data_IF_240050571815
#
_entry.id   IF_240050571815
#
_cell.length_a   1.000
_cell.length_b   1.000
_cell.length_c   1.000
_cell.angle_alpha   90.00
_cell.angle_beta   90.00
_cell.angle_gamma   90.00
#
_symmetry.space_group_name_H-M   'P 1'
#
loop_
_entity.id
_entity.type
_entity.pdbx_description
1 polymer ?
#
# COMPACT_ATOMS: atom_id res chain seq x y z
N UNK A 1 4.08 -10.56 -11.66
CA UNK A 1 5.04 -11.53 -10.40
C UNK A 1 4.50 -12.50 -9.67
N UNK A 2 3.78 -12.72 -9.38
CA UNK A 2 3.34 -13.26 -8.15
C UNK A 2 1.74 -13.63 -8.78
N UNK A 3 1.10 -14.64 -9.12
CA UNK A 3 -0.34 -14.51 -9.34
C UNK A 3 -1.25 -16.22 -8.69
N UNK A 4 -2.26 -16.23 -9.01
CA UNK A 4 -3.14 -17.26 -8.30
C UNK A 4 -2.79 -17.37 -7.17
N UNK A 5 -2.50 -18.96 -6.92
CA UNK A 5 -1.96 -19.82 -5.54
C UNK A 5 -0.80 -19.20 -5.37
N UNK A 6 -0.07 -18.24 -5.80
CA UNK A 6 1.56 -17.70 -5.54
C UNK A 6 1.45 -16.47 -4.96
N UNK A 7 -0.05 -16.29 -4.79
CA UNK A 7 -0.13 -15.04 -4.00
C UNK A 7 -0.51 -15.74 -2.63
N UNK A 8 0.54 -15.40 -1.82
CA UNK A 8 0.84 -15.66 -0.52
C UNK A 8 1.86 -14.93 0.71
N UNK A 9 1.59 -15.07 1.97
CA UNK A 9 1.98 -14.62 2.87
C UNK A 9 4.21 -14.66 2.82
N UNK A 10 4.50 -15.85 2.73
CA UNK A 10 5.09 -17.13 1.99
C UNK A 10 6.22 -15.96 1.48
N UNK A 11 5.71 -16.03 -0.07
CA UNK A 11 6.11 -15.32 -1.17
C UNK A 11 6.06 -13.81 -0.91
N UNK A 12 5.47 -13.23 -0.22
CA UNK A 12 5.66 -11.79 0.00
C UNK A 12 6.41 -11.84 0.76
N UNK A 13 6.75 -12.17 1.76
CA UNK A 13 8.02 -11.74 2.84
C UNK A 13 8.92 -12.49 2.08
N UNK A 14 9.24 -13.56 1.31
CA UNK A 14 10.61 -13.99 0.92
C UNK A 14 11.15 -12.35 -0.16
N UNK A 15 10.15 -12.06 -0.92
CA UNK A 15 10.40 -11.08 -1.60
C UNK A 15 10.80 -9.61 -1.31
N UNK A 16 10.03 -9.15 -0.37
CA UNK A 16 10.12 -7.89 0.88
C UNK A 16 11.78 -8.24 1.33
N UNK A 17 12.08 -9.43 1.47
CA UNK A 17 13.54 -9.78 1.96
C UNK A 17 14.79 -9.93 1.49
N UNK A 18 14.43 -9.90 -0.13
CA UNK A 18 15.06 -10.22 -1.40
C UNK A 18 15.47 -11.45 -1.12
N UNK A 19 14.94 -12.94 -0.89
CA UNK A 19 15.44 -14.12 -0.65
C UNK A 19 14.46 -14.63 -2.11
N UNK A 20 15.62 -14.86 -2.91
CA UNK A 20 15.28 -15.88 -4.17
C UNK A 20 14.75 -16.86 -3.65
N UNK A 21 15.44 -17.48 -2.77
CA UNK A 21 15.61 -19.08 -2.21
C UNK A 21 14.21 -19.52 -1.08
N UNK A 22 14.01 -18.77 -0.97
CA UNK A 22 12.64 -18.72 -0.27
C UNK A 22 11.02 -18.40 -1.12
N UNK A 23 11.42 -18.13 -2.38
CA UNK A 23 10.12 -18.05 -2.98
C UNK A 23 9.85 -19.38 -3.66
N UNK A 24 8.37 -19.87 -3.66
CA UNK A 24 7.72 -20.68 -4.23
C UNK A 24 6.98 -20.06 -5.41
N UNK A 25 7.53 -20.39 -6.51
CA UNK A 25 7.05 -20.29 -8.05
C UNK A 25 7.19 -18.76 -8.20
N UNK A 26 6.14 -18.31 -9.10
CA UNK A 26 6.08 -16.82 -9.58
C UNK A 26 7.14 -16.27 -10.77
N UNK A 27 7.75 -15.56 -11.06
CA UNK A 27 8.67 -15.08 -12.13
C UNK A 27 9.87 -15.03 -11.11
N UNK A 28 10.03 -14.96 -9.89
CA UNK A 28 11.51 -15.37 -8.88
C UNK A 28 11.63 -13.92 -8.44
N UNK A 29 11.37 -12.86 -8.96
CA UNK A 29 11.54 -11.26 -8.99
C UNK A 29 11.42 -10.91 -7.40
N UNK A 30 12.12 -10.49 -6.31
CA UNK A 30 12.55 -9.93 -5.47
C UNK A 30 13.61 -8.65 -5.45
N UNK A 31 12.76 -8.08 -4.37
CA UNK A 31 13.75 -6.91 -3.63
C UNK A 31 15.03 -7.16 -3.28
N UNK A 32 15.61 -7.31 -4.10
CA UNK A 32 17.21 -7.94 -4.17
C UNK A 32 18.15 -6.35 -4.06
N UNK A 33 17.26 -5.44 -3.15
CA UNK A 33 18.10 -4.08 -2.76
C UNK A 33 19.70 -4.05 -1.90
N UNK A 34 20.82 -3.75 -2.31
CA UNK A 34 21.83 -3.64 -2.28
C UNK A 34 22.49 -3.03 -0.52
N UNK A 35 23.00 -4.05 0.68
CA UNK A 35 23.47 -3.55 1.85
C UNK A 35 24.10 -2.09 1.48
N UNK A 36 24.44 -1.09 2.44
CA UNK A 36 25.47 0.01 1.96
C UNK A 36 26.44 -0.50 2.37
N UNK A 37 27.37 -0.02 1.15
CA UNK A 37 29.26 0.70 0.91
C UNK A 37 29.08 2.08 1.64
N UNK A 38 29.41 1.94 3.13
CA UNK A 38 30.11 2.93 3.70
C UNK A 38 31.26 3.78 3.26
N UNK A 39 30.83 5.10 2.66
CA UNK A 39 31.54 5.43 1.49
C UNK A 39 31.18 6.12 0.31
N UNK A 40 30.43 5.46 -0.09
CA UNK A 40 30.45 5.60 -1.75
C UNK A 40 29.31 7.52 -1.35
N UNK A 41 29.90 8.19 -1.81
CA UNK A 41 29.02 9.49 -2.28
C UNK A 41 27.94 9.29 -3.36
N UNK A 42 28.03 8.52 -4.32
CA UNK A 42 27.30 8.30 -5.47
C UNK A 42 26.57 7.09 -6.06
N UNK A 43 26.87 6.31 -5.19
CA UNK A 43 25.60 4.75 -5.12
C UNK A 43 24.07 5.56 -5.13
N UNK A 44 22.90 5.31 -6.16
CA UNK A 44 21.62 5.72 -6.16
C UNK A 44 21.17 4.28 -5.05
N UNK A 45 20.93 4.88 -4.19
CA UNK A 45 20.19 4.45 -2.37
C UNK A 45 18.40 3.87 -3.51
N UNK A 46 18.36 2.38 -3.45
CA UNK A 46 16.88 2.54 -3.67
C UNK A 46 16.12 2.99 -2.28
N UNK A 47 15.63 4.08 -2.32
CA UNK A 47 14.30 4.38 -1.86
C UNK A 47 12.71 3.60 -2.04
N UNK A 48 12.41 2.44 -1.26
CA UNK A 48 11.44 1.94 -2.09
C UNK A 48 10.30 2.65 -1.38
N UNK A 49 8.96 2.47 -2.60
CA UNK A 49 7.89 2.67 -1.96
C UNK A 49 7.11 0.95 -2.08
N UNK A 50 6.04 0.55 -1.26
CA UNK A 50 6.05 -0.45 -1.53
C UNK A 50 4.46 -0.47 -1.18
N UNK A 51 3.62 -0.47 -1.83
CA UNK A 51 1.78 -0.57 -1.70
C UNK A 51 1.42 -2.20 -1.11
N UNK A 52 0.53 -1.99 -0.41
CA UNK A 52 -0.39 -3.16 -0.08
C UNK A 52 -1.89 -2.75 -0.49
N UNK A 53 -2.28 -3.09 -1.72
CA UNK A 53 -3.39 -2.99 -1.95
C UNK A 53 -4.01 -4.47 -1.55
N UNK A 54 -4.74 -4.64 -0.72
CA UNK A 54 -5.09 -5.50 -0.13
C UNK A 54 -6.65 -5.32 -0.50
N UNK A 55 -7.12 -5.26 -2.07
CA UNK A 55 -8.01 -5.91 -2.32
C UNK A 55 -9.28 -6.68 -1.17
N UNK A 56 -9.97 -6.66 -0.88
CA UNK A 56 -10.95 -7.09 0.04
C UNK A 56 -11.76 -7.57 -0.93
N UNK A 57 -12.05 -9.08 -0.73
CA UNK A 57 -12.56 -9.64 -1.71
C UNK A 57 -14.03 -8.73 -2.55
N UNK A 58 -15.03 -8.37 -3.21
CA UNK A 58 -16.01 -7.63 -3.14
C UNK A 58 -16.91 -8.47 -2.53
N UNK A 59 -17.44 -7.76 -1.39
CA UNK A 59 -17.95 -8.15 -0.14
C UNK A 59 -19.48 -8.07 -0.58
N UNK A 60 -19.91 -8.63 -0.67
CA UNK A 60 -21.56 -8.93 -1.06
C UNK A 60 -22.24 -8.35 -0.21
N UNK A 61 -22.66 -6.57 -0.06
CA UNK A 61 -23.65 -6.32 0.49
C UNK A 61 -23.72 -6.69 2.39
N UNK A 62 -23.12 -7.78 2.88
CA UNK A 62 -23.57 -8.47 3.87
C UNK A 62 -22.22 -8.42 4.59
N UNK A 63 -21.40 -8.12 4.99
CA UNK A 63 -20.42 -8.34 5.47
C UNK A 63 -20.02 -7.49 6.67
N UNK A 64 -20.64 -7.14 7.21
CA UNK A 64 -20.12 -6.21 8.32
C UNK A 64 -18.41 -6.58 8.81
N UNK A 65 -18.01 -5.53 8.42
CA UNK A 65 -16.31 -5.75 9.79
C UNK A 65 -16.65 -5.78 10.66
N UNK A 66 -16.91 -6.93 11.20
CA UNK A 66 -17.10 -7.17 12.68
C UNK A 66 -15.62 -7.11 13.61
N UNK A 67 -16.19 -6.32 14.50
CA UNK A 67 -15.48 -5.46 14.89
C UNK A 67 -15.03 -6.90 16.04
N UNK A 68 -13.67 -6.82 16.31
CA UNK A 68 -13.22 -7.21 17.70
C UNK A 68 -11.59 -7.39 17.07
N UNK A 69 -10.78 -6.14 17.23
CA UNK A 69 -9.64 -6.16 16.76
C UNK A 69 -8.64 -6.50 15.99
N UNK A 70 -8.86 -6.39 14.83
CA UNK A 70 -8.06 -6.37 13.61
C UNK A 70 -7.05 -6.47 13.12
N UNK A 71 -5.81 -7.68 13.27
CA UNK A 71 -4.51 -7.58 13.28
C UNK A 71 -3.89 -8.55 12.67
N UNK A 72 -4.38 -8.38 11.16
CA UNK A 72 -4.15 -9.02 9.84
C UNK A 72 -4.50 -8.45 8.83
N UNK A 73 -3.98 -8.91 7.19
CA UNK A 73 -4.67 -8.40 6.13
C UNK A 73 -4.71 -9.58 5.33
N UNK A 74 -6.04 -9.79 5.19
CA UNK A 74 -6.62 -10.58 4.22
C UNK A 74 -5.25 -10.92 3.16
N UNK A 75 -5.72 -12.29 2.56
CA UNK A 75 -4.51 -12.99 1.31
C UNK A 75 -5.61 -13.81 0.94
N UNK A 76 -4.93 -13.89 -0.38
CA UNK A 76 -5.99 -14.67 -1.37
C UNK A 76 -6.07 -15.99 -1.11
N UNK A 77 -4.57 -16.21 -0.31
CA UNK A 77 -3.75 -17.85 -0.56
C UNK A 77 -3.66 -17.70 0.93
N UNK A 78 -4.64 -18.69 1.89
CA UNK A 78 -3.97 -18.81 3.60
C UNK A 78 -2.37 -19.46 3.26
N UNK A 79 -2.01 -18.61 4.65
CA UNK A 79 -2.44 -18.01 6.14
C UNK A 79 -2.71 -16.54 5.68
N UNK A 80 -3.00 -16.13 6.21
CA UNK A 80 -3.33 -14.66 6.18
C UNK A 80 -2.07 -13.71 6.38
N UNK A 81 -1.82 -12.28 6.12
CA UNK A 81 -0.44 -11.96 6.54
C UNK A 81 -1.05 -11.46 8.21
N UNK A 82 -0.71 -11.75 9.23
CA UNK A 82 -0.36 -11.10 10.49
C UNK A 82 0.87 -9.83 10.79
N UNK A 83 0.02 -8.66 11.63
CA UNK A 83 0.70 -7.77 11.64
C UNK A 83 2.14 -7.82 12.59
N UNK A 84 2.39 -8.75 13.81
CA UNK A 84 3.30 -8.72 13.97
C UNK A 84 4.52 -9.52 13.28
N UNK A 85 3.85 -10.55 12.50
CA UNK A 85 4.91 -11.31 11.47
C UNK A 85 5.43 -10.00 10.90
N UNK A 86 4.33 -9.05 10.06
CA UNK A 86 4.62 -8.18 9.09
C UNK A 86 5.69 -6.81 9.84
N UNK A 87 6.07 -7.02 11.17
CA UNK A 87 6.65 -6.21 11.65
C UNK A 87 8.30 -7.06 12.06
N UNK A 88 8.18 -8.02 12.26
CA UNK A 88 9.49 -8.94 12.14
C UNK A 88 10.05 -8.94 11.06
N UNK A 89 8.90 -9.10 9.73
CA UNK A 89 9.90 -9.11 8.10
C UNK A 89 10.92 -7.34 8.10
N UNK A 90 10.04 -6.75 8.32
CA UNK A 90 10.11 -5.46 8.22
C UNK A 90 11.88 -5.22 9.49
N UNK A 91 11.42 -5.61 10.35
CA UNK A 91 12.72 -5.66 11.33
C UNK A 91 14.02 -6.54 10.46
N UNK A 92 13.65 -7.28 10.38
CA UNK A 92 14.74 -8.37 9.39
C UNK A 92 15.11 -7.70 8.49
N UNK A 93 14.43 -6.82 7.34
CA UNK A 93 14.88 -6.07 6.31
C UNK A 93 15.80 -4.81 6.79
N UNK A 94 15.40 -4.43 8.28
CA UNK A 94 16.09 -3.18 8.43
C UNK A 94 17.30 -3.96 9.17
N UNK A 95 17.71 -4.56 9.66
CA UNK A 95 18.60 -5.55 10.21
C UNK A 95 19.84 -5.75 9.28
N UNK A 96 19.47 -6.22 7.78
CA UNK A 96 20.25 -6.17 6.76
C UNK A 96 20.58 -5.29 5.96
N UNK A 97 20.10 -3.78 6.52
CA UNK A 97 20.47 -2.58 5.96
C UNK A 97 20.63 -2.39 3.98
N UNK A 98 19.43 -3.79 3.90
CA UNK A 98 19.24 -3.53 1.90
C UNK A 98 18.23 -2.58 1.80
N UNK A 99 17.90 -1.35 2.05
CA UNK A 99 17.38 -0.23 2.32
C UNK A 99 17.64 1.20 2.89
N UNK A 100 17.68 2.84 1.80
CA UNK A 100 18.21 3.38 2.89
C UNK A 100 16.94 4.27 3.82
N UNK A 101 15.56 4.36 2.80
CA UNK A 101 14.38 4.42 3.77
C UNK A 101 13.52 3.91 2.41
N UNK A 102 12.17 3.64 3.04
CA UNK A 102 11.29 2.82 2.85
C UNK A 102 9.47 4.10 3.23
N UNK A 103 8.79 3.73 2.20
CA UNK A 103 7.52 4.00 2.19
C UNK A 103 6.52 3.03 2.14
N UNK A 104 5.40 2.99 2.96
CA UNK A 104 5.19 1.89 2.82
C UNK A 104 3.28 2.66 2.68
N UNK A 105 2.17 2.41 1.66
CA UNK A 105 1.13 2.74 1.69
C UNK A 105 -0.01 1.47 1.87
N UNK A 106 -0.96 1.31 2.98
CA UNK A 106 -1.57 0.12 3.18
C UNK A 106 -3.14 0.72 3.11
N UNK A 107 -3.32 -0.15 2.32
CA UNK A 107 -5.04 -0.89 2.00
C UNK A 107 -5.50 -1.71 2.24
N UNK A 108 -6.37 -2.15 3.67
CA UNK A 108 -7.92 -2.49 3.75
C UNK A 108 -8.21 -1.66 5.30
N UNK A 109 -9.24 -1.60 5.43
CA UNK A 109 -10.26 -1.57 6.44
C UNK A 109 -9.38 -2.21 8.09
N UNK A 110 -9.65 -1.14 8.74
CA UNK A 110 -9.18 -1.16 10.46
C UNK A 110 -7.64 -1.10 10.18
N UNK A 111 -6.84 -0.86 8.87
CA UNK A 111 -5.03 -0.90 8.78
C UNK A 111 -4.24 -0.25 9.58
N UNK A 112 -4.79 0.96 10.21
CA UNK A 112 -3.74 1.06 11.65
C UNK A 112 -3.86 0.23 12.33
N UNK A 113 -4.54 -0.71 12.60
CA UNK A 113 -4.24 -1.84 13.67
C UNK A 113 -2.70 -2.81 13.93
N UNK A 114 -2.67 -2.54 12.64
CA UNK A 114 -1.24 -3.12 11.76
C UNK A 114 -0.22 -2.66 12.18
N UNK A 115 -0.50 -1.55 12.96
CA UNK A 115 0.91 -0.36 13.09
C UNK A 115 0.81 0.26 14.77
N UNK A 116 0.14 0.02 15.05
CA UNK A 116 -0.61 1.03 16.12
C UNK A 116 0.30 0.05 17.35
N UNK A 117 0.66 0.71 18.14
CA UNK A 117 1.66 0.28 19.62
C UNK A 117 2.09 -0.35 19.48
N UNK A 118 2.88 -1.08 17.89
CA UNK A 118 4.13 -2.16 17.96
C UNK A 118 4.87 -1.91 16.76
N UNK A 119 4.81 -0.53 16.14
CA UNK A 119 5.94 -0.15 14.45
C UNK A 119 6.73 0.66 15.13
N UNK A 120 8.08 0.37 15.07
CA UNK A 120 9.13 0.97 15.79
C UNK A 120 9.84 2.70 14.93
N UNK A 121 10.19 3.14 15.34
CA UNK A 121 10.09 4.92 14.73
C UNK A 121 11.39 5.42 14.08
N UNK A 122 12.39 4.00 14.73
CA UNK A 122 13.75 4.51 14.91
C UNK A 122 14.08 3.54 13.61
N UNK A 123 13.23 2.97 12.48
CA UNK A 123 14.28 1.85 11.41
C UNK A 123 13.78 2.78 9.62
N UNK A 124 13.56 4.20 9.88
CA UNK A 124 13.59 4.49 8.09
C UNK A 124 12.44 3.88 7.22
N UNK A 125 11.59 3.99 8.13
CA UNK A 125 10.56 2.96 7.60
C UNK A 125 9.28 4.06 7.85
N UNK A 126 8.35 4.53 7.03
CA UNK A 126 7.63 5.66 7.04
C UNK A 126 5.82 4.83 6.36
N UNK A 127 4.79 5.16 6.99
CA UNK A 127 3.34 3.99 7.06
C UNK A 127 2.42 5.18 6.78
N UNK A 128 1.46 5.06 6.02
CA UNK A 128 0.18 5.58 6.04
C UNK A 128 -0.86 4.73 6.06
N UNK A 129 -1.99 4.56 6.52
CA UNK A 129 -3.07 3.42 6.25
C UNK A 129 -4.28 4.34 6.11
N UNK A 130 -5.04 3.72 5.04
CA UNK A 130 -6.68 3.83 4.69
C UNK A 130 -6.83 4.18 5.63
N UNK A 131 -7.37 3.91 6.68
CA UNK A 131 -8.07 3.83 7.99
C UNK A 131 -7.35 3.72 9.32
N UNK A 132 -8.14 4.46 10.52
CA UNK A 132 -7.42 3.95 11.47
C UNK A 132 -7.51 2.16 11.90
N UNK A 133 -7.51 1.56 13.36
CA UNK A 133 -7.49 0.41 14.03
C UNK A 133 -9.25 -0.08 14.40
N UNK A 134 -10.12 0.68 14.04
CA UNK A 134 -11.28 0.38 14.60
C UNK A 134 -12.27 1.20 13.62
N UNK A 135 -12.27 0.90 12.18
CA UNK A 135 -12.91 1.82 10.93
C UNK A 135 -12.72 0.90 9.98
N UNK A 136 -13.41 1.10 9.08
CA UNK A 136 -13.67 0.62 7.63
C UNK A 136 -12.79 1.65 7.09
N UNK A 137 -12.41 1.06 5.58
CA UNK A 137 -12.04 1.64 4.33
C UNK A 137 -13.24 1.84 3.37
N UNK A 138 -13.07 2.29 2.57
CA UNK A 138 -13.69 3.00 1.62
C UNK A 138 -13.93 2.51 -0.15
N UNK A 139 -14.62 1.67 -0.80
CA UNK A 139 -14.43 1.74 -2.07
C UNK A 139 -15.22 2.91 -2.74
N UNK A 140 -14.52 3.28 -3.68
CA UNK A 140 -15.24 4.53 -4.73
C UNK A 140 -15.11 4.00 -6.38
N UNK A 141 -15.91 4.86 -6.64
CA UNK A 141 -16.50 4.69 -8.46
C UNK A 141 -17.33 3.63 -8.10
N UNK A 142 -18.29 2.97 -7.59
CA UNK A 142 -19.17 2.21 -7.05
C UNK A 142 -20.33 2.57 -8.46
N UNK A 143 -21.27 1.34 -8.41
CA UNK A 143 -22.65 1.44 -8.78
C UNK A 143 -23.32 2.32 -7.73
N UNK A 144 -24.44 3.14 -8.18
CA UNK A 144 -25.51 3.99 -7.44
C UNK A 144 -24.51 5.27 -6.72
N UNK A 145 -22.99 5.21 -6.73
CA UNK A 145 -22.55 6.74 -6.69
C UNK A 145 -21.98 7.09 -7.37
N UNK A 146 -21.98 8.82 -7.63
CA UNK A 146 -21.41 9.68 -8.49
C UNK A 146 -20.01 9.83 -8.14
N UNK A 147 -18.70 9.82 -8.91
CA UNK A 147 -19.22 9.73 -10.66
C UNK A 147 -19.59 8.00 -10.22
N UNK A 148 -20.66 7.40 -11.16
CA UNK A 148 -20.30 5.75 -11.51
C UNK A 148 -19.81 5.24 -12.29
N UNK A 149 -19.79 3.90 -12.09
CA UNK A 149 -18.55 3.65 -13.15
C UNK A 149 -19.78 3.02 -14.64
N UNK A 150 -18.93 3.00 -15.87
CA UNK A 150 -19.50 2.40 -17.09
C UNK A 150 -20.60 1.20 -16.41
N UNK A 151 -21.96 1.44 -17.37
CA UNK A 151 -22.88 0.35 -16.73
C UNK A 151 -22.99 -1.07 -16.72
N UNK A 152 -21.97 -1.32 -17.50
CA UNK A 152 -21.85 -2.65 -17.29
C UNK A 152 -20.72 -3.39 -16.28
N UNK A 153 -20.00 -2.45 -15.24
CA UNK A 153 -19.50 -2.86 -14.30
C UNK A 153 -20.31 -2.65 -13.25
N UNK A 154 -20.70 -3.71 -12.61
CA UNK A 154 -21.86 -4.13 -11.26
C UNK A 154 -20.96 -4.25 -10.10
N UNK A 155 -19.69 -3.48 -9.75
CA UNK A 155 -19.33 -3.54 -8.90
C UNK A 155 -18.23 -2.50 -8.65
N UNK A 156 -17.65 -1.67 -7.75
CA UNK A 156 -16.74 -0.41 -7.06
C UNK A 156 -15.55 -0.89 -8.31
N UNK A 157 -15.06 -0.12 -8.73
CA UNK A 157 -13.59 -0.15 -9.28
C UNK A 157 -12.28 -0.40 -8.70
N UNK A 158 -12.20 1.07 -7.68
CA UNK A 158 -11.41 1.31 -6.67
C UNK A 158 -11.51 1.53 -5.11
N UNK A 159 -10.86 1.89 -4.63
CA UNK A 159 -11.34 2.18 -3.07
C UNK A 159 -10.10 3.75 -2.91
N UNK A 160 -11.09 4.42 -2.20
CA UNK A 160 -11.02 6.12 -2.18
C UNK A 160 -9.49 6.49 -1.99
N UNK A 161 -9.08 5.42 -0.24
CA UNK A 161 -7.70 5.87 -0.30
C UNK A 161 -6.55 5.70 -1.23
N UNK A 162 -6.63 4.75 -2.21
CA UNK A 162 -5.98 4.04 -3.05
C UNK A 162 -5.87 4.96 -4.28
N UNK A 163 -7.26 5.33 -4.74
CA UNK A 163 -7.69 6.51 -5.59
C UNK A 163 -7.00 7.93 -5.61
N UNK A 164 -7.08 8.25 -3.80
CA UNK A 164 -6.54 9.40 -3.35
C UNK A 164 -5.22 10.34 -3.72
N UNK A 165 -4.52 8.80 -3.16
CA UNK A 165 -2.52 8.87 -3.37
C UNK A 165 -2.36 9.17 -5.29
N UNK A 166 -2.76 7.97 -6.00
CA UNK A 166 -2.50 7.68 -7.34
C UNK A 166 -3.21 8.35 -7.95
N UNK A 167 -4.23 9.31 -8.46
CA UNK A 167 -4.27 10.39 -8.85
C UNK A 167 -4.04 11.82 -8.39
N UNK A 168 -3.72 12.33 -7.36
CA UNK A 168 -2.73 13.33 -7.09
C UNK A 168 -1.04 13.02 -7.50
N UNK A 169 -0.63 11.76 -7.68
CA UNK A 169 0.73 11.29 -7.56
C UNK A 169 0.88 11.73 -9.60
N UNK A 170 -0.67 11.39 -10.32
CA UNK A 170 -0.41 11.47 -11.97
C UNK A 170 -1.19 13.08 -11.69
N UNK A 171 -1.29 13.70 -10.98
CA UNK A 171 -1.66 15.02 -11.29
C UNK A 171 -0.99 15.97 -11.24
N UNK A 172 0.06 15.87 -9.97
CA UNK A 172 1.29 16.93 -9.51
C UNK A 172 2.60 16.76 -9.99
N UNK A 173 3.48 17.61 -10.04
CA UNK A 173 5.06 17.42 -10.29
C UNK A 173 5.65 16.71 -9.34
N UNK A 174 5.60 15.42 -8.71
CA UNK A 174 6.24 14.83 -7.77
C UNK A 174 8.00 15.18 -7.40
N UNK A 175 8.76 15.97 -8.28
CA UNK A 175 9.87 16.23 -8.10
C UNK A 175 9.71 17.87 -6.72
N UNK A 176 8.28 18.34 -7.15
CA UNK A 176 8.01 19.57 -5.93
C UNK A 176 7.20 18.85 -4.58
N UNK A 177 6.56 18.40 -5.07
CA UNK A 177 5.46 17.40 -3.65
C UNK A 177 6.43 16.62 -2.65
N UNK A 178 5.63 17.46 -1.60
CA UNK A 178 6.34 16.04 -0.60
C UNK A 178 5.32 14.89 -0.73
N UNK A 179 5.85 14.07 0.75
CA UNK A 179 5.31 12.83 1.16
C UNK A 179 4.56 13.58 2.45
N UNK A 180 4.81 14.62 2.92
CA UNK A 180 3.59 15.51 3.79
C UNK A 180 2.52 15.78 2.89
N UNK A 181 2.65 16.52 1.95
CA UNK A 181 2.08 17.24 1.33
C UNK A 181 0.88 16.08 0.84
N UNK A 182 1.59 14.95 0.07
CA UNK A 182 0.08 14.09 -0.21
C UNK A 182 -0.41 13.43 0.67
N UNK A 183 0.20 12.85 2.04
CA UNK A 183 -0.58 12.49 3.26
C UNK A 183 -1.70 13.58 3.68
N UNK A 184 -1.19 14.76 3.44
CA UNK A 184 -2.34 15.98 4.12
C UNK A 184 -3.69 16.05 2.74
N UNK A 185 -3.36 15.85 1.46
CA UNK A 185 -4.05 15.63 0.71
C UNK A 185 -5.09 14.55 0.73
N UNK A 186 -4.21 12.87 0.54
CA UNK A 186 -5.24 11.94 0.88
C UNK A 186 -5.80 11.96 2.14
N UNK A 187 -5.18 12.72 3.13
CA UNK A 187 -6.52 12.38 4.54
C UNK A 187 -7.28 13.29 4.39
N UNK A 188 -7.49 14.15 3.47
CA UNK A 188 -8.58 15.80 3.65
C UNK A 188 -9.31 15.18 2.75
N UNK A 189 -9.28 14.35 1.21
CA UNK A 189 -9.90 13.36 0.56
C UNK A 189 -10.62 12.13 1.16
N UNK A 190 -9.52 11.76 1.61
CA UNK A 190 -10.37 9.82 2.11
C UNK A 190 -11.41 10.49 3.52
N UNK A 191 -11.49 11.36 3.79
CA UNK A 191 -12.29 12.01 5.11
C UNK A 191 -13.85 12.09 4.56
N UNK A 192 -13.70 12.21 2.99
CA UNK A 192 -14.91 12.24 2.71
C UNK A 192 -15.82 13.51 2.79
N UNK A 193 -15.21 14.76 3.38
CA UNK A 193 -15.89 16.00 3.81
C UNK A 193 -16.58 15.84 5.32
N UNK A 194 -15.64 14.72 6.13
CA UNK A 194 -15.94 14.26 7.87
C UNK A 194 -16.98 13.68 7.45
N UNK A 195 -17.65 12.87 6.29
CA UNK A 195 -18.77 12.11 6.72
C UNK A 195 -18.05 10.33 6.79
N UNK A 196 -17.46 10.37 8.18
CA UNK A 196 -17.27 8.89 8.46
C UNK A 196 -18.19 8.16 8.73
N UNK A 197 -19.59 8.20 8.84
CA UNK A 197 -20.62 7.54 8.83
C UNK A 197 -21.26 6.56 7.33
N UNK A 198 -20.89 7.34 6.16
CA UNK A 198 -21.79 7.39 5.09
C UNK A 198 -20.55 7.10 4.23
N UNK A 199 -18.86 7.18 4.05
CA UNK A 199 -17.94 6.99 3.26
C UNK A 199 -16.49 7.54 3.55
N UNK A 200 -16.42 7.96 5.07
CA UNK A 200 -15.13 8.39 4.78
C UNK A 200 -14.53 7.89 6.14
N UNK A 201 -12.70 7.93 6.04
CA UNK A 201 -11.81 7.13 6.83
C UNK A 201 -11.09 8.26 7.36
N UNK A 202 -10.16 7.70 8.86
CA UNK A 202 -9.40 8.65 9.55
C UNK A 202 -7.99 8.15 8.64
N UNK A 203 -7.21 8.64 7.33
CA UNK A 203 -5.48 8.17 7.51
C UNK A 203 -4.95 8.52 8.38
N UNK A 204 -3.97 7.58 9.08
CA UNK A 204 -3.10 7.69 9.66
C UNK A 204 -1.74 7.68 9.43
N UNK A 205 -0.75 7.46 9.99
CA UNK A 205 0.93 8.00 9.76
C UNK A 205 1.35 7.17 10.92
N UNK A 206 2.70 6.13 10.82
CA UNK A 206 3.31 5.31 11.82
C UNK A 206 4.76 5.46 11.11
N UNK A 207 5.78 4.94 12.15
CA UNK A 207 6.86 4.60 12.00
C UNK A 207 7.91 6.37 11.81
N UNK A 208 8.84 6.56 11.08
CA UNK A 208 9.49 7.63 10.89
C UNK A 208 9.28 8.91 10.14
N UNK A 209 8.68 9.38 10.92
CA UNK A 209 7.88 11.03 10.31
C UNK A 209 8.55 11.65 9.75
N UNK A 210 10.14 12.11 10.34
CA UNK A 210 11.43 12.58 9.64
C UNK A 210 11.64 12.43 7.70
N UNK A 211 10.72 11.12 7.51
CA UNK A 211 10.79 10.61 5.90
C UNK A 211 9.85 11.66 5.13
N UNK A 212 9.01 12.98 5.79
CA UNK A 212 7.85 13.40 5.44
C UNK A 212 8.36 14.92 4.64
N UNK A 213 9.34 15.22 4.98
CA UNK A 213 9.96 16.65 3.85
C UNK A 213 10.81 15.96 2.62
N UNK A 214 10.73 14.29 2.60
CA UNK A 214 10.86 13.96 1.23
C UNK A 214 10.10 14.07 0.38
N UNK A 215 10.55 14.65 -1.02
CA UNK A 215 10.19 14.09 -2.09
C UNK A 215 9.09 13.32 -2.87
N UNK A 216 8.33 13.32 -3.02
CA UNK A 216 7.91 11.79 -3.86
C UNK A 216 8.43 10.80 -5.06
N UNK A 217 9.20 11.64 -5.93
CA UNK A 217 10.00 11.55 -7.15
C UNK A 217 10.87 10.27 -6.09
N UNK A 218 11.43 10.32 -4.93
CA UNK A 218 12.21 9.63 -4.53
C UNK A 218 11.98 8.51 -4.65
N UNK A 219 10.37 8.47 -4.42
CA UNK A 219 9.55 6.77 -3.63
C UNK A 219 9.13 6.14 -5.47
N UNK A 220 8.23 7.54 -6.35
CA UNK A 220 7.42 7.21 -7.16
C UNK A 220 8.04 7.09 -8.21
N UNK A 221 9.35 6.80 -8.66
CA UNK A 221 9.63 7.15 -10.20
C UNK A 221 9.06 6.39 -11.45
N UNK A 222 8.57 5.48 -10.95
CA UNK A 222 7.84 4.40 -12.39
C UNK A 222 6.64 4.03 -12.07
N UNK A 223 5.68 5.18 -11.44
CA UNK A 223 4.04 5.14 -11.18
C UNK A 223 3.63 5.22 -12.31
N UNK A 224 4.21 6.29 -13.11
CA UNK A 224 4.12 7.02 -14.37
C UNK A 224 4.65 5.96 -15.88
N UNK A 225 3.24 5.24 -16.52
CA UNK A 225 3.10 5.18 -17.34
C UNK A 225 1.77 5.42 -17.12
N UNK A 226 1.33 5.70 -19.06
CA UNK A 226 -0.07 6.97 -19.40
C UNK A 226 -0.88 5.66 -19.03
N UNK A 227 -1.56 5.35 -17.87
CA UNK A 227 -3.17 4.85 -17.88
C UNK A 227 -3.65 6.07 -18.87
N UNK A 228 -3.54 5.92 -19.94
CA UNK A 228 -4.85 6.57 -21.11
C UNK A 228 -4.11 6.44 -22.13
N UNK A 229 -3.73 5.36 -23.25
CA UNK A 229 -4.23 5.77 -24.64
C UNK A 229 -4.85 4.37 -24.67
N UNK A 230 -6.18 3.92 -25.37
CA UNK A 230 -7.00 3.14 -26.07
C UNK A 230 -7.40 1.75 -25.25
N UNK A 231 -8.72 1.91 -24.51
CA UNK A 231 -9.80 1.19 -24.44
C UNK A 231 -10.01 0.01 -23.02
N UNK A 232 -11.18 0.00 -23.02
CA UNK A 232 -11.83 -1.19 -21.73
C UNK A 232 -11.53 -2.47 -22.07
N UNK A 233 -10.56 -3.42 -21.89
CA UNK A 233 -10.61 -4.39 -21.89
C UNK A 233 -9.64 -4.70 -20.89
N UNK A 234 -9.85 -4.59 -19.83
CA UNK A 234 -8.88 -5.23 -18.15
C UNK A 234 -10.26 -6.16 -17.54
N UNK A 235 -10.24 -7.13 -18.36
CA UNK A 235 -10.86 -8.05 -17.36
C UNK A 235 -9.64 -8.87 -16.98
N UNK A 236 -9.32 -8.55 -15.22
CA UNK A 236 -8.39 -9.64 -14.70
C UNK A 236 -7.71 -8.29 -13.25
N UNK A 237 -8.70 -8.87 -12.40
CA UNK A 237 -8.09 -8.15 -10.90
C UNK A 237 -6.89 -8.59 -10.41
N UNK A 238 -5.74 -7.66 -10.79
CA UNK A 238 -4.30 -7.42 -10.77
C UNK A 238 -4.31 -7.35 -9.53
N UNK A 239 -3.71 -8.53 -8.07
CA UNK A 239 -2.71 -7.76 -7.35
C UNK A 239 -1.33 -7.18 -7.90
N UNK A 240 -1.47 -5.76 -7.66
CA UNK A 240 -0.21 -4.82 -7.96
C UNK A 240 0.72 -4.88 -7.55
N UNK A 241 2.33 -5.49 -7.02
CA UNK A 241 3.01 -5.15 -6.48
C UNK A 241 3.60 -4.51 -7.59
N UNK A 242 3.82 -3.72 -7.99
CA UNK A 242 4.61 -2.41 -8.41
C UNK A 242 6.27 -2.42 -7.72
N UNK A 243 7.54 -3.03 -7.68
CA UNK A 243 8.51 -3.05 -7.58
C UNK A 243 9.67 -2.19 -8.29
#
# INVERSE_FOLDING_TARGET
DYTGHQVTTENLYAVLLGDKKAVKGGSGKVIDSKPNDIGSSYTTQIKEALEFLAFGLVKSKLDHCYQLHAVFVGMPNMPFLYGMDFIEVLKKKHAARTYRKMVIYVEPCESGSIFEGIMPKDMNIYVTTASNAQENSWGTYCPEMEPPPPPEYITCLEDLYSVAWMEDSQGHNLKRETIKQQYEMVKERTANANDFVNGGSHVMEYGSRSIRAEKLYLYQKVLILPLLTSHPTITNYTWLWKL
#
